data_IF_281421724549
#
_entry.id   IF_281421724549
#
_cell.length_a   1.000
_cell.length_b   1.000
_cell.length_c   1.000
_cell.angle_alpha   90.00
_cell.angle_beta   90.00
_cell.angle_gamma   90.00
#
_symmetry.space_group_name_H-M   'P 1'
#
loop_
_entity.id
_entity.type
_entity.pdbx_description
1 polymer ?
#
# COMPACT_ATOMS: atom_id res chain seq x y z
N UNK A 1 -8.50 -18.74 -1.24
CA UNK A 1 -8.90 -18.08 -2.87
C UNK A 1 -9.98 -17.61 -3.65
N UNK A 2 -11.24 -18.60 -3.52
CA UNK A 2 -12.75 -18.56 -4.12
C UNK A 2 -12.78 -17.09 -3.30
N UNK A 3 -13.25 -17.07 -2.00
CA UNK A 3 -14.14 -16.09 -1.42
C UNK A 3 -13.87 -14.86 -1.28
N UNK A 4 -11.93 -14.79 -1.36
CA UNK A 4 -11.66 -13.36 -2.11
C UNK A 4 -11.85 -12.83 -2.90
N UNK A 5 -11.84 -13.66 -4.08
CA UNK A 5 -12.50 -13.39 -5.39
C UNK A 5 -13.36 -13.00 -5.15
N UNK A 6 -14.86 -13.51 -5.06
CA UNK A 6 -15.34 -12.99 -4.63
C UNK A 6 -16.18 -11.62 -4.13
N UNK A 7 -15.60 -11.83 -3.36
CA UNK A 7 -15.86 -10.46 -2.26
C UNK A 7 -15.02 -9.19 -3.52
N UNK A 8 -13.82 -9.29 -3.61
CA UNK A 8 -12.92 -8.36 -4.59
C UNK A 8 -13.94 -7.90 -5.76
N UNK A 9 -14.77 -9.21 -6.04
CA UNK A 9 -15.31 -8.76 -7.28
C UNK A 9 -16.86 -8.19 -6.94
N UNK A 10 -17.27 -7.81 -5.40
CA UNK A 10 -18.53 -7.51 -4.90
C UNK A 10 -18.29 -6.13 -4.66
N UNK A 11 -16.59 -5.85 -4.30
CA UNK A 11 -15.88 -4.47 -4.13
C UNK A 11 -15.90 -3.75 -5.11
N UNK A 12 -15.59 -4.41 -6.35
CA UNK A 12 -15.19 -3.92 -7.15
C UNK A 12 -16.61 -3.22 -8.23
N UNK A 13 -17.26 -4.10 -8.24
CA UNK A 13 -18.68 -3.23 -8.55
C UNK A 13 -19.35 -2.14 -8.13
N UNK A 14 -19.18 -1.87 -6.83
CA UNK A 14 -19.44 -1.01 -5.76
C UNK A 14 -18.13 0.34 -6.17
N UNK A 15 -17.03 0.12 -7.00
CA UNK A 15 -16.41 1.07 -7.22
C UNK A 15 -16.24 1.68 -8.42
N UNK A 16 -17.44 0.87 -9.51
CA UNK A 16 -17.40 1.20 -10.53
C UNK A 16 -18.63 2.48 -11.11
N UNK A 17 -18.22 3.54 -11.11
CA UNK A 17 -18.66 4.81 -11.76
C UNK A 17 -18.43 5.64 -10.62
N UNK A 18 -17.22 5.34 -9.90
CA UNK A 18 -16.62 6.01 -8.39
C UNK A 18 -15.45 7.02 -9.21
N UNK A 19 -15.11 7.82 -8.51
CA UNK A 19 -13.15 8.13 -8.64
C UNK A 19 -12.51 6.84 -7.95
N UNK A 20 -13.10 6.01 -6.90
CA UNK A 20 -12.48 5.41 -5.60
C UNK A 20 -11.57 3.92 -7.11
N UNK A 21 -10.42 3.64 -7.19
CA UNK A 21 -9.95 2.67 -7.91
C UNK A 21 -9.64 1.86 -6.46
N UNK A 22 -9.96 0.41 -7.31
CA UNK A 22 -9.94 -0.67 -6.66
C UNK A 22 -8.19 -1.09 -6.98
N UNK A 23 -7.50 -1.36 -5.42
CA UNK A 23 -6.33 -2.28 -6.00
C UNK A 23 -5.95 -3.35 -4.76
N UNK A 24 -5.83 -4.61 -5.39
CA UNK A 24 -6.35 -5.98 -5.12
C UNK A 24 -4.83 -6.00 -3.86
N UNK A 25 -5.12 -6.66 -2.93
CA UNK A 25 -3.82 -7.26 -2.19
C UNK A 25 -3.42 -8.91 -2.29
N UNK A 26 -2.02 -9.02 -2.37
CA UNK A 26 -1.59 -10.50 -2.56
C UNK A 26 -1.89 -11.38 -3.54
N UNK A 27 -2.90 -11.48 -4.39
CA UNK A 27 -3.41 -12.38 -4.78
C UNK A 27 -3.78 -11.96 -6.45
N UNK A 28 -2.67 -12.19 -7.55
CA UNK A 28 -2.68 -11.47 -8.48
C UNK A 28 -3.29 -12.30 -9.48
N UNK A 29 -3.15 -13.43 -9.08
CA UNK A 29 -4.19 -14.16 -10.12
C UNK A 29 -5.66 -14.14 -9.88
N UNK A 30 -6.13 -13.95 -8.92
CA UNK A 30 -7.60 -13.19 -8.78
C UNK A 30 -7.92 -11.92 -9.52
N UNK A 31 -6.70 -10.97 -9.01
CA UNK A 31 -6.38 -9.64 -9.81
C UNK A 31 -6.40 -10.01 -11.19
N UNK A 32 -5.94 -10.59 -11.84
CA UNK A 32 -6.11 -10.73 -13.65
C UNK A 32 -7.24 -11.50 -13.58
N UNK A 33 -7.64 -12.51 -13.24
CA UNK A 33 -9.30 -13.01 -13.44
C UNK A 33 -10.25 -11.89 -13.88
N UNK A 34 -9.94 -10.96 -12.58
CA UNK A 34 -11.21 -9.94 -11.96
C UNK A 34 -10.86 -7.98 -13.56
N UNK A 35 -9.80 -9.12 -13.70
CA UNK A 35 -9.58 -7.91 -14.79
C UNK A 35 -8.69 -6.37 -14.25
N UNK A 36 -8.65 -6.24 -13.02
CA UNK A 36 -8.01 -5.15 -12.07
C UNK A 36 -6.65 -5.20 -12.99
N UNK A 37 -6.32 -4.03 -12.98
CA UNK A 37 -4.51 -3.60 -13.35
C UNK A 37 -3.70 -3.06 -12.45
N UNK A 38 -4.33 -2.83 -11.00
CA UNK A 38 -3.81 -2.69 -9.88
C UNK A 38 -3.57 -3.31 -8.72
N UNK A 39 -2.14 -3.61 -7.93
CA UNK A 39 -2.02 -4.86 -7.06
C UNK A 39 -0.53 -4.30 -6.32
N UNK A 40 -1.14 -4.77 -5.06
CA UNK A 40 -0.10 -4.21 -3.75
C UNK A 40 0.32 -5.58 -2.88
N UNK A 41 1.79 -5.32 -2.74
CA UNK A 41 2.41 -6.35 -2.42
C UNK A 41 3.37 -6.53 -0.98
N UNK A 42 3.27 -7.35 -0.05
CA UNK A 42 4.34 -7.36 0.89
C UNK A 42 5.75 -7.44 -0.07
N UNK A 43 6.98 -7.29 0.18
CA UNK A 43 8.09 -6.84 -0.36
C UNK A 43 8.50 -8.28 -0.87
N UNK A 44 8.64 -9.11 0.32
CA UNK A 44 9.04 -10.75 -0.05
C UNK A 44 8.21 -11.50 -1.14
N UNK A 45 7.05 -10.47 -1.19
CA UNK A 45 6.16 -11.80 -2.51
C UNK A 45 6.56 -10.85 -4.02
N UNK A 46 6.34 -9.55 -3.80
CA UNK A 46 6.80 -8.69 -4.98
C UNK A 46 8.35 -9.10 -5.42
N UNK A 47 9.48 -8.95 -5.10
CA UNK A 47 10.45 -9.10 -4.93
C UNK A 47 10.67 -11.13 -6.26
N UNK A 48 9.81 -12.07 -5.68
CA UNK A 48 9.70 -13.38 -6.13
C UNK A 48 8.79 -13.02 -7.84
N UNK A 49 8.06 -12.02 -7.66
CA UNK A 49 7.22 -12.71 -8.75
C UNK A 49 8.03 -12.38 -10.15
N UNK A 50 7.23 -12.88 -10.99
CA UNK A 50 7.34 -13.22 -12.06
C UNK A 50 7.65 -11.61 -13.29
N UNK A 51 8.65 -11.52 -14.16
CA UNK A 51 8.56 -10.20 -14.71
C UNK A 51 7.40 -10.22 -15.43
N UNK A 52 6.64 -10.84 -15.97
CA UNK A 52 5.74 -10.92 -17.16
C UNK A 52 4.28 -11.01 -16.31
N UNK A 53 4.26 -11.72 -14.86
CA UNK A 53 3.86 -10.91 -14.03
C UNK A 53 3.28 -9.84 -13.47
N UNK A 54 4.13 -9.24 -13.47
CA UNK A 54 4.44 -7.63 -13.17
C UNK A 54 3.70 -6.99 -14.11
N UNK A 55 4.35 -7.09 -15.32
CA UNK A 55 3.59 -6.44 -16.63
C UNK A 55 2.12 -6.20 -17.21
N UNK A 56 1.37 -7.21 -15.83
CA UNK A 56 0.09 -7.41 -16.28
C UNK A 56 -0.93 -5.87 -15.37
N UNK A 57 0.28 -5.47 -14.77
CA UNK A 57 -0.29 -4.39 -13.50
C UNK A 57 0.32 -3.33 -13.64
N UNK A 58 -0.91 -2.19 -14.24
CA UNK A 58 -0.05 -0.64 -14.68
C UNK A 58 0.16 -0.05 -13.39
N UNK A 59 0.04 -0.35 -11.68
CA UNK A 59 -0.18 0.14 -10.72
C UNK A 59 0.31 -1.11 -10.18
N UNK A 60 1.60 -1.05 -9.46
CA UNK A 60 2.58 -1.83 -8.39
C UNK A 60 2.73 -1.54 -7.19
N UNK A 61 1.88 -1.44 -5.99
CA UNK A 61 2.19 -1.24 -4.56
C UNK A 61 2.80 -2.19 -4.03
N UNK A 62 3.72 -1.70 -3.02
CA UNK A 62 4.47 -2.43 -2.22
C UNK A 62 5.16 -1.94 -0.74
N UNK A 63 4.48 -3.00 0.19
CA UNK A 63 4.94 -2.44 2.00
C UNK A 63 6.02 -2.22 1.90
N UNK A 64 6.76 -1.38 2.86
CA UNK A 64 7.97 -1.24 2.99
C UNK A 64 8.12 -1.03 4.05
N UNK A 65 9.52 -1.76 5.16
CA UNK A 65 9.38 -1.08 6.32
C UNK A 65 10.86 -0.60 6.55
N UNK A 66 11.67 -0.15 5.28
CA UNK A 66 12.96 0.28 6.00
C UNK A 66 13.30 1.46 4.59
N UNK A 67 14.54 2.25 4.54
CA UNK A 67 14.88 2.80 3.25
C UNK A 67 15.70 1.66 2.44
N UNK A 68 16.44 0.46 3.08
CA UNK A 68 16.61 -0.14 2.18
C UNK A 68 15.44 -1.49 1.26
N UNK A 69 14.50 -1.62 2.31
CA UNK A 69 13.06 -2.23 1.54
C UNK A 69 12.48 -1.31 0.44
N UNK A 70 12.94 0.02 0.64
CA UNK A 70 12.20 1.19 -0.25
C UNK A 70 12.83 1.14 -1.32
N UNK A 71 14.02 1.36 -1.77
CA UNK A 71 14.73 0.90 -2.58
C UNK A 71 15.06 -0.15 -3.83
N UNK A 72 14.49 -1.36 -2.68
CA UNK A 72 14.61 -2.97 -3.38
C UNK A 72 13.39 -2.73 -4.33
N UNK A 73 12.40 -2.47 -4.04
CA UNK A 73 10.60 -2.03 -4.13
C UNK A 73 11.25 -1.20 -5.40
N UNK A 74 11.41 -0.43 -5.56
CA UNK A 74 11.62 0.58 -6.75
C UNK A 74 11.84 -0.08 -7.59
N UNK A 75 13.15 -0.77 -7.57
CA UNK A 75 14.47 -1.16 -7.79
C UNK A 75 13.76 -2.89 -8.90
N UNK A 76 12.80 -3.27 -8.33
CA UNK A 76 12.07 -4.49 -8.76
C UNK A 76 11.35 -4.42 -9.72
N UNK A 77 10.67 -2.22 -9.54
CA UNK A 77 9.74 -1.99 -10.47
C UNK A 77 8.28 -1.50 -9.52
N UNK A 78 8.20 -1.14 -8.54
CA UNK A 78 7.16 -0.97 -7.60
C UNK A 78 6.83 0.82 -8.46
N UNK A 79 5.00 0.48 -8.45
CA UNK A 79 5.68 2.39 -8.75
C UNK A 79 5.10 3.28 -7.93
N UNK A 80 4.46 2.54 -6.61
CA UNK A 80 4.12 3.35 -5.18
C UNK A 80 4.80 2.33 -4.36
N UNK A 81 4.97 2.66 -2.96
CA UNK A 81 5.02 2.32 -1.90
C UNK A 81 4.37 1.93 -0.41
N UNK A 82 3.80 1.77 0.56
CA UNK A 82 3.32 2.00 1.44
C UNK A 82 4.45 1.99 2.45
N UNK A 83 4.58 3.15 3.32
CA UNK A 83 5.39 3.21 4.35
C UNK A 83 5.20 3.25 5.89
N UNK A 84 5.63 2.23 6.69
CA UNK A 84 4.76 2.52 8.07
C UNK A 84 5.43 0.64 8.76
N UNK A 85 4.59 0.72 10.24
CA UNK A 85 3.58 1.43 10.51
C UNK A 85 4.31 3.19 11.19
N UNK A 86 3.17 4.36 11.26
CA UNK A 86 4.45 5.28 11.42
C UNK A 86 3.98 5.67 12.68
N UNK A 87 2.56 5.91 12.96
CA UNK A 87 2.33 5.69 14.46
C UNK A 87 2.26 4.62 14.92
N UNK A 88 1.79 4.93 16.57
CA UNK A 88 1.39 3.99 17.68
C UNK A 88 -0.18 3.16 16.67
N UNK A 89 -0.32 1.76 16.66
CA UNK A 89 -1.60 0.97 15.75
C UNK A 89 -1.92 -0.20 16.58
N UNK A 90 -2.91 -0.40 16.74
CA UNK A 90 -3.90 -1.75 17.35
C UNK A 90 -3.46 -2.52 16.58
N UNK A 91 -3.22 -2.88 15.21
CA UNK A 91 -2.78 -3.82 14.41
C UNK A 91 -1.21 -4.22 14.67
N UNK A 92 -0.91 -3.21 15.41
CA UNK A 92 0.86 -3.80 15.36
C UNK A 92 1.22 -3.93 17.22
N UNK A 93 0.07 -4.25 17.50
CA UNK A 93 0.04 -4.31 19.14
C UNK A 93 1.66 -4.64 20.00
N UNK A 94 2.26 -4.14 20.51
CA UNK A 94 3.75 -4.31 20.71
C UNK A 94 5.11 -3.90 20.16
N UNK A 95 4.76 -3.71 18.77
CA UNK A 95 5.66 -3.07 18.14
C UNK A 95 5.69 -1.38 18.08
N UNK A 96 6.64 -1.19 18.38
CA UNK A 96 7.51 0.44 18.60
C UNK A 96 7.09 1.40 17.36
N UNK A 97 6.50 2.27 17.05
CA UNK A 97 6.07 2.84 15.83
C UNK A 97 7.31 3.37 14.79
N UNK A 98 7.54 3.28 13.89
CA UNK A 98 9.00 3.72 13.27
C UNK A 98 8.87 5.63 13.25
N UNK A 99 8.51 6.08 13.48
CA UNK A 99 8.29 7.03 13.47
C UNK A 99 8.45 8.39 11.86
N UNK A 100 8.59 10.05 12.51
CA UNK A 100 8.35 10.59 11.22
C UNK A 100 9.77 10.58 10.52
N UNK A 101 10.32 10.37 10.90
CA UNK A 101 12.14 10.40 10.85
C UNK A 101 12.14 9.49 9.55
N UNK A 102 11.70 7.87 10.09
CA UNK A 102 11.73 6.77 8.98
C UNK A 102 10.78 7.21 8.02
N UNK A 103 9.79 8.16 7.99
CA UNK A 103 8.81 8.44 7.00
C UNK A 103 9.78 9.30 6.31
N UNK A 104 10.70 10.37 6.51
CA UNK A 104 11.02 11.13 5.88
C UNK A 104 12.45 10.62 5.18
N UNK A 105 13.39 9.89 5.53
CA UNK A 105 14.17 8.61 5.28
C UNK A 105 13.65 8.25 3.77
N UNK A 106 12.75 7.24 4.30
CA UNK A 106 11.92 6.69 2.63
C UNK A 106 11.71 7.76 1.84
N UNK A 107 10.88 8.39 2.51
CA UNK A 107 10.52 9.43 0.97
C UNK A 107 11.42 10.19 0.04
N UNK A 108 12.73 10.24 0.79
CA UNK A 108 13.97 10.79 0.27
C UNK A 108 14.97 9.83 -0.61
N UNK A 109 14.48 8.63 -0.17
CA UNK A 109 15.49 7.62 -0.64
C UNK A 109 14.82 6.88 -2.24
N UNK A 110 13.33 7.56 -2.53
CA UNK A 110 13.15 6.99 -4.08
C UNK A 110 12.08 8.07 -4.53
N UNK A 111 11.95 7.58 -5.76
CA UNK A 111 11.78 8.73 -6.93
C UNK A 111 9.83 8.59 -6.94
N UNK A 112 9.82 7.14 -6.60
CA UNK A 112 8.00 7.15 -6.44
C UNK A 112 7.15 7.33 -5.57
N UNK A 113 6.23 7.90 -5.82
CA UNK A 113 5.24 7.83 -4.49
C UNK A 113 5.40 6.91 -3.10
N UNK A 114 5.23 7.90 -2.19
CA UNK A 114 5.08 6.94 -0.77
C UNK A 114 3.88 7.90 0.21
N UNK A 115 3.39 6.06 0.39
CA UNK A 115 2.06 6.82 0.64
C UNK A 115 2.30 6.37 2.53
N UNK A 116 1.70 7.35 3.66
CA UNK A 116 2.30 6.69 4.91
C UNK A 116 1.17 5.81 5.51
N UNK A 117 1.38 4.45 6.60
CA UNK A 117 0.15 3.73 6.80
C UNK A 117 0.67 3.62 8.60
N UNK A 118 -0.39 3.51 9.31
CA UNK A 118 -0.35 2.97 10.41
C UNK A 118 -0.73 4.01 11.45
N UNK A 119 -1.74 3.70 12.66
CA UNK A 119 -2.41 4.77 12.99
C UNK A 119 -2.42 6.19 12.99
N UNK A 120 -2.97 6.24 11.63
CA UNK A 120 -3.01 7.80 11.08
C UNK A 120 -4.48 7.81 10.90
N UNK A 121 -4.30 9.59 11.38
CA UNK A 121 -6.04 9.86 11.27
C UNK A 121 -5.92 11.52 11.48
N UNK A 122 -7.02 12.29 11.38
CA UNK A 122 -7.30 13.54 11.14
C UNK A 122 -5.90 14.67 11.86
N UNK A 123 -6.03 14.27 12.82
CA UNK A 123 -5.33 15.06 13.74
C UNK A 123 -3.58 15.03 13.28
N UNK A 124 -3.47 13.82 12.65
CA UNK A 124 -1.44 13.03 12.15
C UNK A 124 -1.27 13.39 10.93
N UNK A 125 -2.30 13.07 10.24
CA UNK A 125 -1.89 13.12 8.60
C UNK A 125 -1.26 13.90 7.77
N UNK A 126 -1.21 15.38 8.19
CA UNK A 126 -1.00 16.68 7.61
C UNK A 126 0.40 16.71 8.10
N UNK A 127 1.37 15.84 8.93
CA UNK A 127 2.82 15.63 9.64
C UNK A 127 3.47 14.45 8.60
N UNK A 128 2.44 13.79 8.62
CA UNK A 128 2.86 12.32 7.03
C UNK A 128 3.81 13.52 5.88
N UNK A 129 2.38 13.98 5.18
CA UNK A 129 2.88 14.95 3.81
C UNK A 129 3.98 16.08 4.03
N UNK A 130 3.63 16.58 5.35
CA UNK A 130 5.19 17.40 5.39
C UNK A 130 6.84 17.01 5.80
N UNK A 131 6.48 15.57 5.47
CA UNK A 131 7.64 14.61 5.67
C UNK A 131 7.87 14.21 4.11
N UNK A 132 7.21 14.29 3.18
CA UNK A 132 7.12 13.97 1.71
C UNK A 132 6.20 12.69 1.40
N UNK A 133 5.27 12.26 2.29
CA UNK A 133 4.13 11.60 1.76
C UNK A 133 3.52 12.01 0.90
N UNK A 134 3.14 11.62 -0.32
CA UNK A 134 2.06 11.62 -1.31
C UNK A 134 0.96 11.44 -0.74
N UNK A 135 0.57 11.01 -0.12
CA UNK A 135 -0.71 10.87 0.79
C UNK A 135 -0.83 9.73 1.78
N UNK A 136 -1.89 9.59 2.48
CA UNK A 136 -2.12 8.48 3.83
C UNK A 136 -2.70 7.46 3.79
N UNK A 137 -2.65 6.40 4.31
CA UNK A 137 -3.19 5.13 4.54
C UNK A 137 -4.27 4.86 5.41
N UNK A 138 -5.47 5.19 5.81
CA UNK A 138 -6.46 5.40 6.56
C UNK A 138 -7.44 4.19 6.75
N UNK A 139 -7.03 3.12 7.81
CA UNK A 139 -7.96 1.75 7.66
C UNK A 139 -9.15 1.56 8.84
N UNK A 140 -8.34 1.87 10.31
CA UNK A 140 -9.60 1.96 11.20
C UNK A 140 -10.41 3.03 11.16
N UNK A 141 -10.26 3.89 11.38
CA UNK A 141 -10.80 5.44 11.15
C UNK A 141 -12.13 5.04 10.30
N UNK A 142 -11.91 5.03 8.80
CA UNK A 142 -12.97 4.52 7.84
C UNK A 142 -14.34 3.48 8.68
N UNK A 143 -13.45 2.36 8.62
CA UNK A 143 -14.41 1.34 9.45
C UNK A 143 -15.04 1.25 10.33
N UNK A 144 -14.39 2.41 11.40
CA UNK A 144 -15.56 3.09 12.80
C UNK A 144 -16.65 3.55 12.22
N UNK A 145 -16.60 4.19 10.93
CA UNK A 145 -17.43 5.75 10.35
C UNK A 145 -18.77 4.37 10.45
N UNK A 146 -20.23 4.74 10.93
CA UNK A 146 -21.51 3.72 10.53
C UNK A 146 -22.11 5.20 10.06
#
# INVERSE_FOLDING_TARGET
EEGYEELAGKVKKLCENTDTRLILHSFPDAAMHLGCTAIHMPLHRFTKMPEEQKQKFLVRGVSVHSVEDARLAEQCGATYLTAGHVFVTDCKKGLAPRGLDFLHEVCSSVKIPVYAIGGINDKNAASCIREGAAGVCVMSGYMRMR
#
